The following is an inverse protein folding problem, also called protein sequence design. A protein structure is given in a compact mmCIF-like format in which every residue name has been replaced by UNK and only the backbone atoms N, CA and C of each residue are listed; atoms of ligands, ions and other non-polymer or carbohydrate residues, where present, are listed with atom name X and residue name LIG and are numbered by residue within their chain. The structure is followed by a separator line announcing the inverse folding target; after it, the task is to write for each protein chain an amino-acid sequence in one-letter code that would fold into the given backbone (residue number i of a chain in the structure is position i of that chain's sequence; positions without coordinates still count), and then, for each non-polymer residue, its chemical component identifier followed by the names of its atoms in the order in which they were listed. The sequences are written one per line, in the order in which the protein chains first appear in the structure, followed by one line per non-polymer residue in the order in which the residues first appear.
data_IF_833387182545
#
_entry.id   IF_833387182545
#
_cell.length_a   1.000
_cell.length_b   1.000
_cell.length_c   1.000
_cell.angle_alpha   90.00
_cell.angle_beta   90.00
_cell.angle_gamma   90.00
#
_symmetry.space_group_name_H-M   'P 1'
#
loop_
_entity.id
_entity.type
_entity.pdbx_description
1 polymer ?
#
# COMPACT_ATOMS: atom_id res chain seq x y z
N UNK A 1 22.98 37.70 7.09
CA UNK A 1 23.00 36.43 8.32
C UNK A 1 22.02 36.38 8.97
N UNK A 2 20.90 35.52 8.96
CA UNK A 2 19.80 35.33 10.10
C UNK A 2 20.61 34.63 11.31
N UNK A 3 19.94 35.57 12.09
CA UNK A 3 19.81 34.66 13.56
C UNK A 3 19.40 33.33 13.78
N UNK A 4 19.94 32.17 13.37
CA UNK A 4 18.97 31.11 13.39
C UNK A 4 19.25 30.37 14.75
N UNK A 5 18.45 30.66 15.95
CA UNK A 5 18.84 30.08 17.19
C UNK A 5 18.80 28.50 17.05
N UNK A 6 19.86 28.03 17.99
CA UNK A 6 19.60 26.55 17.79
C UNK A 6 18.81 25.64 18.16
N UNK A 7 17.68 26.40 18.99
CA UNK A 7 16.49 25.50 18.97
C UNK A 7 15.86 25.21 17.64
N UNK A 8 15.81 26.20 16.93
CA UNK A 8 15.18 26.46 15.20
C UNK A 8 16.29 25.52 14.44
N UNK A 9 17.13 25.02 14.47
CA UNK A 9 18.23 24.11 13.97
C UNK A 9 17.82 23.09 14.19
N UNK A 10 18.14 22.51 15.73
CA UNK A 10 17.27 21.02 16.16
C UNK A 10 16.34 20.67 15.62
N UNK A 11 15.04 21.61 15.53
CA UNK A 11 13.72 21.50 14.84
C UNK A 11 13.58 20.78 13.43
N UNK A 12 14.90 21.63 12.65
CA UNK A 12 14.55 21.42 11.17
C UNK A 12 14.62 19.76 10.71
N UNK A 13 15.80 19.53 11.85
CA UNK A 13 16.64 17.68 11.57
C UNK A 13 15.30 16.98 12.15
N UNK A 14 14.66 16.86 13.16
CA UNK A 14 13.77 16.10 13.67
C UNK A 14 12.45 16.22 13.46
N UNK A 15 11.65 17.48 12.30
CA UNK A 15 10.66 17.58 11.64
C UNK A 15 11.48 16.34 10.39
N UNK A 16 12.47 15.98 9.77
CA UNK A 16 12.62 15.38 8.24
C UNK A 16 12.31 14.24 8.72
N UNK A 17 13.08 13.82 9.82
CA UNK A 17 12.83 12.19 10.22
C UNK A 17 11.52 11.85 10.81
N UNK A 18 10.92 12.88 11.58
CA UNK A 18 9.33 12.91 11.31
C UNK A 18 8.34 12.62 10.71
N UNK A 19 8.55 13.41 9.42
CA UNK A 19 8.16 13.26 8.04
C UNK A 19 7.87 11.96 7.32
N UNK A 20 9.79 11.60 7.16
CA UNK A 20 9.94 10.05 6.30
C UNK A 20 9.03 9.15 7.51
N UNK A 21 9.19 8.92 8.63
CA UNK A 21 8.27 7.98 9.28
C UNK A 21 6.76 8.20 9.11
N UNK A 22 6.37 8.90 9.47
CA UNK A 22 4.99 9.29 8.92
C UNK A 22 4.14 9.04 7.57
N UNK A 23 5.03 9.23 6.41
CA UNK A 23 4.92 8.74 4.97
C UNK A 23 5.14 7.42 5.27
N UNK A 24 6.34 6.64 5.98
CA UNK A 24 6.08 5.07 5.95
C UNK A 24 5.88 4.27 6.73
N UNK A 25 5.25 4.84 7.68
CA UNK A 25 4.47 4.19 8.49
C UNK A 25 3.20 3.13 7.83
N UNK A 26 2.17 4.14 7.25
CA UNK A 26 1.07 3.76 6.45
C UNK A 26 1.39 2.99 5.75
N UNK A 27 2.39 3.16 5.13
CA UNK A 27 2.61 2.18 3.54
C UNK A 27 2.72 0.68 4.33
N UNK A 28 3.88 0.86 5.47
CA UNK A 28 4.64 -0.52 6.29
C UNK A 28 3.57 -1.32 6.92
N UNK A 29 2.26 -0.51 7.36
CA UNK A 29 1.11 -1.28 7.54
C UNK A 29 0.41 -1.69 7.40
N UNK A 30 0.00 -1.45 5.55
CA UNK A 30 -0.97 -1.68 4.49
C UNK A 30 -0.24 -3.26 4.07
N UNK A 31 0.99 -3.13 4.01
CA UNK A 31 2.10 -4.71 3.32
C UNK A 31 1.72 -5.71 4.08
N UNK A 32 1.47 -5.18 6.06
CA UNK A 32 1.51 -6.63 6.44
C UNK A 32 0.10 -6.40 6.88
N UNK A 33 -0.70 -5.57 6.39
CA UNK A 33 -2.46 -6.38 6.12
C UNK A 33 -2.44 -7.29 5.47
N UNK A 34 -1.97 -6.99 4.18
CA UNK A 34 -2.08 -7.57 3.19
C UNK A 34 -1.71 -8.64 3.36
N UNK A 35 -0.33 -9.07 3.93
CA UNK A 35 0.45 -10.21 4.19
C UNK A 35 -0.45 -11.20 5.14
N UNK A 36 -1.29 -10.28 5.72
CA UNK A 36 -2.29 -11.12 7.46
C UNK A 36 -3.02 -11.34 7.20
N UNK A 37 -4.26 -10.88 5.95
CA UNK A 37 -5.03 -11.40 5.25
C UNK A 37 -5.02 -12.83 4.62
N UNK A 38 -3.88 -13.23 3.71
CA UNK A 38 -3.97 -14.24 3.45
C UNK A 38 -3.67 -15.19 4.43
N UNK A 39 -3.41 -15.34 5.05
CA UNK A 39 -3.20 -15.84 6.21
C UNK A 39 -4.96 -16.11 7.37
N UNK A 40 -5.63 -16.39 6.38
CA UNK A 40 -7.01 -17.31 6.63
C UNK A 40 -7.86 -16.65 8.18
N UNK A 41 -7.33 -16.01 9.18
CA UNK A 41 -7.69 -16.25 10.57
C UNK A 41 -7.84 -14.74 11.04
N UNK A 42 -7.86 -13.84 10.24
CA UNK A 42 -8.32 -12.56 10.98
C UNK A 42 -9.48 -11.57 10.24
N UNK A 43 -10.71 -11.66 10.97
CA UNK A 43 -12.11 -10.84 10.75
C UNK A 43 -11.38 -9.62 10.58
N UNK A 44 -12.85 -9.18 8.98
CA UNK A 44 -12.01 -7.99 8.36
C UNK A 44 -12.65 -6.71 9.62
N UNK A 45 -13.12 -6.72 10.88
CA UNK A 45 -13.54 -5.53 11.45
C UNK A 45 -11.91 -5.38 12.27
N UNK A 46 -11.01 -6.22 12.82
CA UNK A 46 -9.62 -5.96 13.24
C UNK A 46 -8.78 -5.46 12.26
N UNK A 47 -9.09 -5.95 11.26
CA UNK A 47 -7.84 -5.00 9.95
C UNK A 47 -7.35 -3.65 10.54
N UNK A 48 -8.68 -2.87 10.23
CA UNK A 48 -8.42 -1.45 10.49
C UNK A 48 -7.36 -0.90 11.59
N UNK A 49 -7.94 -1.55 12.75
CA UNK A 49 -7.36 -1.16 14.09
C UNK A 49 -5.96 -1.96 14.34
N UNK A 50 -5.37 -2.88 14.04
CA UNK A 50 -4.35 -3.77 13.58
C UNK A 50 -3.58 -2.48 13.01
N UNK A 51 -4.03 -2.18 11.73
CA UNK A 51 -2.70 -0.79 10.49
C UNK A 51 -2.60 -0.02 12.15
N UNK A 52 -3.67 0.67 12.11
CA UNK A 52 -3.41 1.75 13.30
C UNK A 52 -2.68 1.65 14.39
N UNK A 53 -2.71 0.59 14.96
CA UNK A 53 -1.91 0.02 15.64
C UNK A 53 -0.17 0.00 15.14
N UNK A 54 -0.13 -0.54 14.39
CA UNK A 54 1.27 -0.15 13.54
C UNK A 54 1.62 -0.10 12.94
N UNK A 55 1.51 1.13 12.87
CA UNK A 55 1.42 2.98 12.28
C UNK A 55 1.85 3.54 13.33
N UNK A 56 0.70 3.75 14.54
CA UNK A 56 1.32 4.65 15.83
C UNK A 56 2.35 3.67 16.21
N UNK A 57 2.69 2.90 16.27
CA UNK A 57 3.80 1.91 17.20
C UNK A 57 5.10 2.74 16.54
N UNK A 58 5.73 2.57 14.93
CA UNK A 58 6.32 3.21 14.23
C UNK A 58 6.53 4.68 14.21
N UNK A 59 5.34 5.21 14.22
CA UNK A 59 5.69 6.57 14.46
C UNK A 59 5.92 6.92 15.80
N UNK A 60 5.73 6.00 17.02
CA UNK A 60 6.23 6.43 18.07
C UNK A 60 7.62 6.19 18.59
N UNK A 61 8.49 5.26 17.66
CA UNK A 61 9.63 5.05 17.94
C UNK A 61 10.06 6.21 17.16
N UNK A 62 9.86 6.95 16.04
CA UNK A 62 10.01 8.00 15.55
C UNK A 62 9.81 9.74 16.56
N UNK A 63 9.51 9.29 17.29
CA UNK A 63 8.91 10.61 18.16
C UNK A 63 10.41 10.33 19.14
N UNK A 64 10.09 9.16 20.17
CA UNK A 64 11.02 8.65 20.84
C UNK A 64 12.75 9.15 20.40
N UNK A 65 12.95 8.49 19.38
CA UNK A 65 14.29 8.65 18.55
C UNK A 65 14.47 10.55 17.86
N UNK A 66 13.18 10.96 18.02
CA UNK A 66 13.58 12.83 17.99
C UNK A 66 13.64 13.44 19.31
N UNK A 67 13.21 12.73 20.99
CA UNK A 67 13.24 13.23 21.80
C UNK A 67 14.65 13.48 22.25
N UNK A 68 15.20 11.60 22.17
CA UNK A 68 16.69 11.65 22.28
C UNK A 68 17.40 12.29 21.79
N UNK A 69 16.90 12.49 20.04
CA UNK A 69 18.14 13.53 19.36
C UNK A 69 18.44 14.91 20.02
N UNK A 70 17.46 15.40 20.72
CA UNK A 70 16.98 16.80 20.79
C UNK A 70 17.58 17.34 22.40
N UNK A 71 17.80 16.02 23.26
CA UNK A 71 18.49 16.17 24.51
C UNK A 71 19.99 15.95 24.30
N UNK A 72 20.14 14.71 23.25
CA UNK A 72 21.82 15.52 23.51
C UNK A 72 22.06 16.00 22.41
N UNK A 73 21.62 16.55 21.71
CA UNK A 73 21.96 18.21 21.20
C UNK A 73 21.84 19.63 21.77
N UNK A 74 20.84 19.41 23.19
CA UNK A 74 21.09 20.40 24.45
C UNK A 74 21.79 20.45 25.25
N UNK A 75 22.58 19.22 25.13
CA UNK A 75 24.13 19.27 25.87
C UNK A 75 25.10 19.61 25.20
N UNK A 76 25.31 19.24 24.14
CA UNK A 76 26.44 19.75 23.12
C UNK A 76 25.97 21.08 23.02
N UNK A 77 24.90 21.55 22.80
CA UNK A 77 24.44 23.13 22.73
C UNK A 77 25.62 24.22 23.56
N UNK A 78 25.52 23.31 25.20
CA UNK A 78 26.12 24.81 26.11
C UNK A 78 27.77 25.07 25.61
N UNK A 79 28.64 24.35 24.59
CA UNK A 79 29.39 24.56 24.51
C UNK A 79 30.06 25.60 23.11
N UNK A 80 28.87 25.90 22.52
CA UNK A 80 28.71 26.49 21.04
C UNK A 80 27.48 27.35 20.46
N UNK A 81 27.96 28.43 19.98
CA UNK A 81 26.46 29.96 19.92
C UNK A 81 26.32 29.28 18.33
N UNK A 82 26.88 28.63 17.71
CA UNK A 82 26.58 28.06 16.08
C UNK A 82 25.70 26.90 16.30
N UNK A 83 24.71 27.00 15.14
CA UNK A 83 23.98 25.84 14.88
C UNK A 83 24.93 25.12 13.70
N UNK A 84 25.71 24.17 14.20
CA UNK A 84 26.26 23.09 13.10
C UNK A 84 25.40 21.79 13.26
N UNK A 85 24.84 21.38 12.00
CA UNK A 85 24.34 19.87 11.51
C UNK A 85 25.33 19.10 11.86
N UNK A 86 25.41 18.14 12.87
CA UNK A 86 26.26 17.05 13.38
C UNK A 86 26.54 15.88 12.44
N UNK A 87 27.01 15.67 11.37
CA UNK A 87 26.66 14.40 10.54
C UNK A 87 26.49 13.37 11.12
N UNK A 88 27.27 12.92 12.10
CA UNK A 88 27.23 11.09 12.75
C UNK A 88 25.88 11.17 13.76
N UNK A 89 25.34 12.38 14.26
CA UNK A 89 24.03 12.33 15.05
C UNK A 89 22.69 12.60 14.09
N UNK A 90 23.12 13.39 12.97
CA UNK A 90 21.86 13.37 12.12
C UNK A 90 21.88 11.85 11.34
N UNK A 91 22.83 11.41 10.78
CA UNK A 91 22.80 9.91 10.29
C UNK A 91 22.42 8.64 11.18
N UNK A 92 22.59 8.83 12.33
CA UNK A 92 22.23 7.99 13.27
C UNK A 92 21.16 8.14 13.85
N UNK A 93 19.91 9.47 13.46
CA UNK A 93 18.85 10.09 13.63
C UNK A 93 17.48 9.34 12.58
N UNK A 94 18.34 9.31 11.41
CA UNK A 94 18.06 9.12 10.16
C UNK A 94 17.96 8.02 9.86
N UNK A 95 18.75 6.67 10.50
CA UNK A 95 19.18 5.36 10.25
C UNK A 95 17.84 5.02 10.69
N UNK A 96 16.89 5.40 11.42
CA UNK A 96 15.61 4.19 12.09
C UNK A 96 14.84 4.90 10.53
N UNK A 97 14.57 6.04 9.79
CA UNK A 97 13.85 5.79 8.91
C UNK A 97 14.27 4.97 7.46
N UNK A 98 15.65 4.58 7.53
CA UNK A 98 16.39 3.75 6.91
C UNK A 98 16.34 2.66 6.99
N UNK A 99 16.19 1.87 7.87
CA UNK A 99 15.61 0.59 8.36
C UNK A 99 14.25 0.67 7.92
N UNK A 100 13.37 1.47 8.28
CA UNK A 100 11.64 1.38 7.76
C UNK A 100 11.98 0.95 6.25
N UNK A 101 12.67 2.33 5.32
CA UNK A 101 12.47 1.81 3.73
C UNK A 101 13.02 0.27 3.55
N UNK A 102 14.06 -0.18 4.15
CA UNK A 102 14.66 -1.50 4.04
C UNK A 102 13.98 -2.35 4.54
N UNK A 103 12.98 -2.63 5.74
CA UNK A 103 11.99 -3.38 5.76
C UNK A 103 10.84 -2.86 4.94
N UNK A 104 10.43 -2.17 4.75
CA UNK A 104 9.74 -1.94 2.73
C UNK A 104 9.87 -2.75 2.16
N UNK A 105 11.18 -2.27 1.46
CA UNK A 105 12.17 -3.62 0.52
C UNK A 105 12.13 -4.82 1.05
N UNK A 106 12.13 -5.46 1.75
CA UNK A 106 11.47 -6.46 2.06
C UNK A 106 10.43 -7.59 1.99
N UNK A 107 9.39 -6.67 2.82
CA UNK A 107 8.23 -6.97 2.74
C UNK A 107 7.68 -7.31 1.34
N UNK A 108 7.74 -5.99 0.35
CA UNK A 108 7.16 -5.90 -0.71
C UNK A 108 7.15 -6.46 -1.83
N UNK A 109 8.19 -7.67 -1.91
CA UNK A 109 7.67 -8.83 -2.80
C UNK A 109 6.72 -9.99 -2.27
N UNK A 110 6.48 -10.08 -1.06
CA UNK A 110 5.68 -10.84 -0.35
C UNK A 110 4.36 -10.28 -0.53
N UNK A 111 3.92 -9.28 -0.83
CA UNK A 111 2.38 -8.31 -1.35
C UNK A 111 2.31 -8.68 -2.66
N UNK A 112 3.38 -9.07 -3.86
CA UNK A 112 3.22 -9.45 -4.93
C UNK A 112 2.46 -11.48 -5.16
N UNK A 113 2.97 -11.89 -4.15
CA UNK A 113 2.85 -13.52 -4.40
C UNK A 113 1.09 -13.36 -3.83
N UNK A 114 0.07 -12.27 -3.17
CA UNK A 114 -0.82 -12.29 -2.77
C UNK A 114 -2.05 -12.29 -4.04
N UNK A 115 -2.15 -13.56 -4.24
CA UNK A 115 -3.14 -13.69 -5.36
C UNK A 115 -4.76 -13.18 -5.66
N UNK A 116 -4.98 -12.33 -4.74
CA UNK A 116 -5.95 -11.58 -4.59
C UNK A 116 -6.00 -10.27 -4.81
N UNK A 117 -5.10 -9.43 -5.40
CA UNK A 117 -4.59 -8.29 -5.71
C UNK A 117 -3.39 -7.89 -6.31
N UNK A 118 -3.23 -8.72 -7.28
CA UNK A 118 -1.72 -8.51 -7.90
C UNK A 118 -1.11 -7.34 -8.40
N UNK A 119 -2.41 -6.30 -8.70
CA UNK A 119 -1.96 -5.27 -9.24
C UNK A 119 -1.51 -4.04 -8.58
N UNK A 120 -2.42 -4.01 -7.04
CA UNK A 120 -1.69 -3.05 -5.86
C UNK A 120 -0.15 -3.61 -5.38
N UNK A 121 -0.05 -4.92 -5.04
CA UNK A 121 0.90 -5.69 -4.44
C UNK A 121 2.36 -4.76 -5.26
N UNK A 122 2.00 -5.26 -6.71
CA UNK A 122 2.98 -4.59 -7.80
C UNK A 122 3.44 -3.55 -7.67
N UNK A 123 2.67 -2.57 -7.68
CA UNK A 123 3.24 -0.51 -7.50
C UNK A 123 3.44 -0.70 -6.19
N UNK A 124 3.07 -1.17 -5.16
CA UNK A 124 3.84 -0.89 -4.05
C UNK A 124 5.25 -1.53 -3.79
N UNK A 125 5.59 -2.56 -4.47
CA UNK A 125 6.95 -3.27 -5.18
C UNK A 125 7.73 -2.14 -6.12
N UNK A 126 7.30 -1.86 -6.80
CA UNK A 126 7.89 -0.46 -7.64
C UNK A 126 8.21 0.70 -7.17
N UNK A 127 6.96 1.23 -5.88
CA UNK A 127 7.32 2.21 -4.79
C UNK A 127 8.56 1.78 -3.99
N UNK A 128 8.89 0.77 -3.38
CA UNK A 128 9.88 0.64 -2.69
C UNK A 128 10.94 0.44 -3.31
N UNK A 129 11.48 -0.29 -5.00
CA UNK A 129 12.38 0.11 -5.66
C UNK A 129 13.00 1.55 -5.54
N UNK A 130 12.17 2.16 -6.04
CA UNK A 130 12.06 3.51 -6.32
C UNK A 130 12.38 3.85 -5.05
N UNK A 131 12.00 3.77 -4.25
CA UNK A 131 12.15 4.32 -2.68
C UNK A 131 14.15 4.03 -2.27
N UNK A 132 14.28 2.87 -2.43
CA UNK A 132 15.52 2.66 -2.37
C UNK A 132 16.62 3.47 -3.58
N UNK A 133 16.27 3.31 -4.23
CA UNK A 133 17.27 3.93 -5.53
C UNK A 133 17.68 5.25 -5.01
N UNK A 134 16.17 5.98 -4.39
CA UNK A 134 16.38 7.88 -3.72
C UNK A 134 17.29 7.62 -2.30
N UNK A 135 17.22 6.44 -1.74
CA UNK A 135 17.52 6.24 -0.68
C UNK A 135 19.53 6.21 -0.84
N UNK A 136 20.11 5.54 -1.75
CA UNK A 136 20.80 5.12 -2.80
C UNK A 136 21.51 6.09 -2.88
N UNK A 137 20.53 7.14 -3.62
CA UNK A 137 21.44 8.05 -4.31
C UNK A 137 21.68 9.22 -3.09
N UNK A 138 21.10 9.28 -2.19
CA UNK A 138 20.65 10.42 -1.42
C UNK A 138 22.00 9.93 -0.46
N UNK A 139 22.26 8.81 -0.03
CA UNK A 139 23.60 8.24 0.71
C UNK A 139 25.30 8.74 -0.07
N UNK A 140 24.76 8.71 -1.22
CA UNK A 140 26.23 8.62 -2.19
C UNK A 140 26.36 10.33 -1.90
N UNK A 141 25.39 11.20 -2.12
CA UNK A 141 25.31 12.24 -1.74
C UNK A 141 26.24 13.33 -0.92
N UNK A 142 25.59 12.25 0.26
CA UNK A 142 25.72 12.82 1.81
C UNK A 142 27.62 12.08 2.23
N UNK A 143 27.78 11.65 1.33
CA UNK A 143 29.37 11.43 1.43
C UNK A 143 30.07 12.19 0.52
N UNK A 144 29.90 12.28 -0.87
CA UNK A 144 30.35 12.42 -1.91
C UNK A 144 30.57 14.17 -1.53
N UNK A 145 29.47 14.55 -1.26
CA UNK A 145 29.77 16.40 -0.97
C UNK A 145 29.92 16.41 -0.07
N UNK A 146 30.50 18.02 -0.14
CA UNK A 146 31.36 19.07 0.83
C UNK A 146 30.02 19.47 1.97
N UNK A 147 30.57 19.46 3.53
CA UNK A 147 29.25 19.15 4.75
C UNK A 147 28.51 20.49 4.42
N UNK A 148 28.65 21.58 3.59
CA UNK A 148 28.40 22.70 3.56
C UNK A 148 26.98 22.79 2.65
N UNK A 149 27.32 21.28 1.93
CA UNK A 149 25.49 20.85 1.26
C UNK A 149 24.86 20.30 1.77
N UNK A 150 24.95 19.25 3.20
CA UNK A 150 24.33 18.66 3.73
C UNK A 150 22.70 19.38 3.82
N UNK A 151 22.35 20.44 3.56
CA UNK A 151 21.18 20.78 4.12
C UNK A 151 20.51 20.90 2.74
N UNK A 152 20.83 20.52 1.89
CA UNK A 152 20.66 20.46 0.39
C UNK A 152 20.10 19.60 0.34
N UNK A 153 21.43 18.35 0.84
CA UNK A 153 21.05 17.09 -0.01
C UNK A 153 19.95 16.02 1.18
N UNK A 154 19.75 16.63 2.15
CA UNK A 154 18.63 16.45 3.55
C UNK A 154 17.50 16.62 2.84
N UNK A 155 16.82 17.86 2.23
CA UNK A 155 15.97 18.27 1.56
C UNK A 155 15.86 17.58 0.21
N UNK A 156 16.45 17.32 -0.32
CA UNK A 156 16.39 16.83 -1.90
C UNK A 156 16.24 14.89 -1.54
N UNK A 157 16.91 14.41 -0.85
CA UNK A 157 15.99 13.26 -0.11
C UNK A 157 14.82 13.24 -0.11
N UNK A 158 14.12 14.11 1.27
CA UNK A 158 12.97 14.36 1.74
C UNK A 158 11.72 14.38 0.31
N UNK A 159 12.21 15.58 -0.50
CA UNK A 159 11.34 15.55 -1.92
C UNK A 159 11.39 14.48 -2.67
N UNK A 160 12.13 13.90 -3.20
CA UNK A 160 12.37 12.35 -3.67
C UNK A 160 11.96 11.63 -3.37
N UNK A 161 11.88 11.70 -2.11
CA UNK A 161 10.88 10.18 -0.97
C UNK A 161 9.55 9.93 -1.44
N UNK A 162 9.41 11.39 -0.88
CA UNK A 162 8.01 12.10 -0.94
C UNK A 162 7.44 11.91 -2.46
N UNK A 163 8.36 11.96 -3.20
CA UNK A 163 7.33 12.18 -4.84
C UNK A 163 7.40 10.42 -5.22
N UNK A 164 8.37 9.79 -4.84
CA UNK A 164 8.08 8.47 -5.25
C UNK A 164 7.07 7.68 -4.56
N UNK A 165 6.65 8.30 -3.06
CA UNK A 165 5.80 7.18 -2.33
C UNK A 165 4.27 8.35 -2.79
N UNK A 166 4.03 8.63 -2.80
CA UNK A 166 2.95 10.01 -4.16
C UNK A 166 2.69 9.11 -4.89
N UNK A 167 3.48 8.99 -6.00
CA UNK A 167 3.21 7.68 -6.75
C UNK A 167 3.01 6.93 -6.90
N UNK A 168 3.43 6.04 -5.90
CA UNK A 168 3.01 4.24 -4.88
C UNK A 168 1.69 4.57 -4.11
N UNK A 169 1.18 5.74 -3.40
CA UNK A 169 -0.07 5.46 -3.05
C UNK A 169 -1.20 5.97 -3.77
N UNK A 170 -0.66 6.98 -4.96
CA UNK A 170 -1.65 7.85 -5.49
C UNK A 170 -2.21 6.64 -6.51
N UNK A 171 -1.37 6.07 -7.10
CA UNK A 171 -1.35 5.15 -8.17
C UNK A 171 -2.90 3.87 -8.07
N UNK A 172 -2.53 3.54 -6.95
CA UNK A 172 -4.08 2.34 -6.61
C UNK A 172 -5.41 3.04 -6.16
N UNK A 173 -5.26 4.25 -5.70
CA UNK A 173 -6.36 5.20 -5.50
C UNK A 173 -7.10 5.25 -6.91
N UNK A 174 -6.43 5.91 -7.43
CA UNK A 174 -6.41 6.66 -9.07
C UNK A 174 -6.99 5.32 -9.55
N UNK A 175 -6.16 4.20 -9.85
CA UNK A 175 -6.48 2.90 -10.55
C UNK A 175 -8.02 2.45 -9.85
N UNK A 176 -8.47 2.39 -9.19
CA UNK A 176 -9.87 1.93 -8.50
C UNK A 176 -10.75 3.07 -8.51
N UNK A 177 -10.91 4.07 -8.45
CA UNK A 177 -11.45 5.33 -8.85
C UNK A 177 -11.79 5.45 -10.49
N UNK A 178 -10.71 4.81 -11.32
CA UNK A 178 -10.97 4.79 -12.90
C UNK A 178 -11.67 3.94 -13.41
N UNK A 179 -11.54 2.60 -12.86
CA UNK A 179 -12.34 1.20 -12.60
C UNK A 179 -13.34 1.14 -12.39
N UNK A 180 -13.80 2.30 -10.93
CA UNK A 180 -15.03 2.04 -10.62
C UNK A 180 -16.24 3.03 -11.63
N UNK A 181 -15.16 4.28 -11.93
CA UNK A 181 -15.99 4.75 -12.54
C UNK A 181 -16.52 4.51 -13.73
N UNK A 182 -15.35 3.47 -14.81
CA UNK A 182 -15.83 2.91 -15.83
C UNK A 182 -16.99 1.54 -15.79
N UNK A 183 -16.99 1.20 -14.34
CA UNK A 183 -17.74 -0.15 -14.10
C UNK A 183 -19.19 0.57 -14.24
N UNK A 184 -19.00 1.68 -13.40
CA UNK A 184 -20.65 2.68 -13.12
C UNK A 184 -20.97 2.97 -14.76
N UNK A 185 -20.25 3.14 -15.86
CA UNK A 185 -20.48 3.99 -16.64
C UNK A 185 -20.93 2.86 -17.78
N UNK A 186 -20.67 1.61 -17.38
CA UNK A 186 -21.09 0.07 -18.48
C UNK A 186 -22.35 0.28 -17.58
N UNK A 187 -22.63 -0.04 -16.07
CA UNK A 187 -23.84 -0.45 -15.36
C UNK A 187 -24.98 0.24 -16.07
N UNK A 188 -25.09 1.89 -16.02
CA UNK A 188 -25.44 3.03 -16.51
C UNK A 188 -26.12 2.62 -17.87
N UNK A 189 -25.59 2.22 -18.57
CA UNK A 189 -26.45 1.39 -20.26
C UNK A 189 -27.32 0.26 -19.78
N UNK A 190 -26.98 -0.21 -18.60
CA UNK A 190 -27.97 -1.52 -18.35
C UNK A 190 -29.16 -1.16 -16.63
N UNK A 191 -29.58 0.01 -16.95
CA UNK A 191 -30.07 0.33 -15.80
C UNK A 191 -32.06 0.95 -16.69
N UNK A 192 -32.19 -0.21 -17.22
CA UNK A 192 -34.14 -0.13 -17.20
C UNK A 192 -34.93 0.82 -15.88
N UNK A 193 -35.73 1.68 -15.82
CA UNK A 193 -35.88 2.34 -15.15
C UNK A 193 -36.55 1.37 -13.72
N UNK A 194 -36.03 0.85 -12.92
CA UNK A 194 -36.80 0.85 -11.72
C UNK A 194 -38.44 1.33 -10.97
N UNK A 195 -39.15 1.55 -12.19
CA UNK A 195 -40.82 2.22 -11.95
C UNK A 195 -41.57 0.86 -12.15
N UNK A 196 -41.24 0.01 -11.45
CA UNK A 196 -42.24 -1.61 -11.50
C UNK A 196 -41.96 -1.61 -9.40
N UNK A 197 -41.09 -0.85 -9.13
CA UNK A 197 -40.96 -1.06 -7.70
C UNK A 197 -42.40 -0.34 -6.47
N UNK A 198 -43.58 0.38 -7.68
CA UNK A 198 -44.44 0.82 -6.83
C UNK A 198 -45.65 0.77 -7.31
N UNK A 199 -46.13 -1.02 -7.15
CA UNK A 199 -47.73 -1.05 -6.50
C UNK A 199 -47.21 -2.82 -6.27
N UNK A 200 -48.29 -3.00 -5.01
CA UNK A 200 -48.90 -3.66 -4.40
C UNK A 200 -47.86 -4.16 -3.10
N UNK A 201 -47.91 -3.66 -2.16
CA UNK A 201 -48.10 -5.00 -0.97
C UNK A 201 -48.66 -5.68 -0.92
N UNK A 202 -48.11 -6.99 -0.98
CA UNK A 202 -48.33 -8.56 -0.38
C UNK A 202 -47.65 -9.79 -0.73
N UNK A 203 -47.42 -10.55 0.63
CA UNK A 203 -46.85 -11.59 0.98
C UNK A 203 -45.67 -12.10 0.31
N UNK A 204 -44.60 -13.19 1.40
CA UNK A 204 -43.29 -13.58 1.32
C UNK A 204 -42.66 -14.49 0.49
N UNK A 205 -43.85 -15.49 -0.32
CA UNK A 205 -43.81 -16.59 -0.53
C UNK A 205 -44.20 -16.97 -2.21
N UNK A 206 -43.14 -16.06 -2.88
CA UNK A 206 -43.50 -15.98 -4.08
C UNK A 206 -41.88 -16.45 -4.86
N UNK A 207 -40.77 -16.41 -4.02
CA UNK A 207 -40.02 -16.48 -4.58
C UNK A 207 -39.17 -18.14 -5.15
N UNK A 208 -39.80 -18.99 -4.24
CA UNK A 208 -38.94 -20.09 -3.68
C UNK A 208 -39.63 -21.08 -5.15
N UNK A 209 -40.75 -20.71 -6.00
CA UNK A 209 -41.47 -21.41 -7.04
C UNK A 209 -40.89 -20.83 -8.07
N UNK A 210 -40.23 -19.73 -8.08
CA UNK A 210 -39.90 -18.97 -9.65
C UNK A 210 -38.27 -19.66 -9.99
N UNK A 211 -37.83 -20.22 -9.51
CA UNK A 211 -36.42 -20.96 -9.32
C UNK A 211 -36.68 -22.98 -10.02
N UNK A 212 -37.62 -23.47 -9.82
CA UNK A 212 -37.87 -24.43 -10.35
C UNK A 212 -37.90 -24.57 -11.23
N UNK A 213 -38.88 -23.62 -11.94
CA UNK A 213 -39.41 -23.77 -13.59
C UNK A 213 -38.60 -22.63 -14.65
N UNK A 214 -37.14 -22.85 -14.49
CA UNK A 214 -36.52 -22.00 -15.94
C UNK A 214 -35.33 -23.12 -16.04
N UNK A 215 -35.63 -24.27 -16.00
CA UNK A 215 -34.65 -26.07 -16.38
C UNK A 215 -35.04 -26.35 -17.60
N UNK A 216 -36.55 -26.58 -17.99
CA UNK A 216 -37.05 -26.99 -18.77
C UNK A 216 -37.02 -26.09 -20.54
N UNK A 217 -36.67 -25.92 -21.15
CA UNK A 217 -37.15 -25.65 -22.38
C UNK A 217 -36.40 -26.45 -23.72
N UNK A 218 -37.69 -27.53 -23.89
CA UNK A 218 -36.94 -28.45 -25.41
C UNK A 218 -37.45 -27.99 -26.32
N UNK A 219 -36.27 -27.43 -26.48
CA UNK A 219 -36.31 -27.37 -28.36
C UNK A 219 -35.12 -28.12 -28.87
N UNK A 220 -35.28 -28.42 -30.19
CA UNK A 220 -34.70 -29.53 -31.10
C UNK A 220 -33.80 -28.72 -31.76
N UNK A 221 -32.39 -29.03 -31.25
CA UNK A 221 -31.15 -29.45 -31.77
C UNK A 221 -29.97 -29.87 -30.71
N UNK A 222 -29.38 -30.84 -30.58
CA UNK A 222 -28.94 -31.20 -29.87
C UNK A 222 -27.46 -31.21 -29.87
N UNK A 223 -27.34 -29.86 -29.19
CA UNK A 223 -25.92 -29.91 -28.27
C UNK A 223 -25.53 -29.01 -27.44
N UNK A 224 -25.29 -29.83 -26.16
CA UNK A 224 -25.22 -29.58 -25.19
C UNK A 224 -23.58 -29.04 -24.87
N UNK A 225 -23.57 -27.67 -24.51
CA UNK A 225 -21.96 -27.55 -24.60
C UNK A 225 -21.85 -27.37 -23.34
N UNK A 226 -21.49 -28.01 -22.98
CA UNK A 226 -20.61 -28.20 -21.14
C UNK A 226 -19.30 -27.15 -21.35
N UNK A 227 -19.27 -26.13 -20.77
CA UNK A 227 -17.91 -25.23 -20.31
C UNK A 227 -17.74 -25.64 -19.14
N UNK A 228 -16.48 -26.61 -19.12
CA UNK A 228 -15.58 -27.46 -18.03
C UNK A 228 -15.19 -28.86 -17.68
N UNK A 229 -14.32 -29.21 -18.60
CA UNK A 229 -14.16 -30.40 -18.14
C UNK A 229 -12.16 -29.93 -19.19
N UNK A 230 -11.49 -29.35 -18.81
CA UNK A 230 -10.13 -30.32 -19.50
C UNK A 230 -9.89 -31.15 -18.51
N UNK A 231 -9.73 -32.43 -18.30
CA UNK A 231 -8.46 -33.33 -18.21
C UNK A 231 -8.54 -34.59 -19.22
N UNK A 232 -6.92 -33.90 -19.38
CA UNK A 232 -6.20 -34.74 -20.56
C UNK A 232 -6.18 -36.38 -20.04
N UNK A 233 -6.90 -37.26 -20.83
CA UNK A 233 -6.85 -38.75 -21.18
C UNK A 233 -7.61 -39.05 -21.95
N UNK A 234 -6.94 -39.90 -23.10
CA UNK A 234 -7.12 -40.80 -24.30
C UNK A 234 -7.45 -42.24 -23.45
N UNK A 235 -8.88 -42.78 -24.30
CA UNK A 235 -8.33 -44.09 -24.74
C UNK A 235 -9.60 -44.15 -25.41
N UNK A 236 -8.81 -44.65 -26.25
CA UNK A 236 -9.77 -45.78 -27.93
C UNK A 236 -10.89 -45.54 -27.74
N UNK A 237 -11.52 -45.68 -28.98
CA UNK A 237 -12.99 -46.30 -29.12
C UNK A 237 -13.12 -47.85 -28.91
N UNK A 238 -13.63 -48.31 -27.93
CA UNK A 238 -14.51 -49.43 -28.10
C UNK A 238 -15.82 -49.54 -28.69
N UNK A 239 -15.74 -50.29 -30.10
CA UNK A 239 -16.95 -51.06 -30.90
C UNK A 239 -18.24 -51.42 -29.97
N UNK A 240 -19.06 -50.92 -29.94
CA UNK A 240 -20.41 -52.14 -29.33
C UNK A 240 -20.89 -52.90 -30.40
N UNK A 241 -20.50 -53.92 -30.75
CA UNK A 241 -21.04 -54.81 -31.25
C UNK A 241 -22.59 -54.97 -30.45
N UNK A 242 -23.55 -54.39 -31.34
CA UNK A 242 -25.04 -55.33 -31.28
C UNK A 242 -25.23 -56.46 -31.68
N UNK A 243 -25.37 -57.48 -30.83
CA UNK A 243 -26.23 -58.77 -30.97
C UNK A 243 -26.70 -59.24 -29.83
#
# INVERSE_FOLDING_TARGET
MLHSDSNTCSRRVAVVGMAYASMLAPIISRCFLIIAAEMEGIHSHVSGFLQLMLSAFIFAVQIAMASYYWVMNTETKRSRSRCVIHTKMTIAYLSYAMLLCFVWLIISPFCIRSRRNNREGLLLHFGSIGASVVWLIWFLLFFLLPPRWNEFVICFGLVATATVILVAVYQPKVYRLIVSAAAREHGQVSMQPVIFASASSRSPNLSIYESINHGYNPDKDGYIVDVFRDEEESPRPRKMTHL
#
